data_IF_765238162722
#
_entry.id   IF_765238162722
#
_cell.length_a   1.000
_cell.length_b   1.000
_cell.length_c   1.000
_cell.angle_alpha   90.00
_cell.angle_beta   90.00
_cell.angle_gamma   90.00
#
_symmetry.space_group_name_H-M   'P 1'
#
loop_
_entity.id
_entity.type
_entity.pdbx_description
1 polymer ?
#
# COMPACT_ATOMS: atom_id res chain seq x y z
N UNK A 1 -26.38 12.53 -7.95
CA UNK A 1 -26.55 11.43 -6.21
C UNK A 1 -26.19 10.23 -6.74
N UNK A 2 -24.64 9.84 -5.97
CA UNK A 2 -23.80 8.75 -5.03
C UNK A 2 -23.42 6.96 -5.90
N UNK A 3 -22.57 7.37 -7.03
CA UNK A 3 -21.95 6.03 -7.05
C UNK A 3 -20.35 5.63 -6.38
N UNK A 4 -21.22 5.33 -4.73
CA UNK A 4 -20.08 5.04 -4.03
C UNK A 4 -19.77 3.39 -4.67
N UNK A 5 -18.58 3.15 -5.82
CA UNK A 5 -18.50 1.45 -5.51
C UNK A 5 -17.94 0.96 -4.19
N UNK A 6 -18.96 0.44 -3.85
CA UNK A 6 -18.50 -0.68 -2.52
C UNK A 6 -17.32 -2.07 -2.64
N UNK A 7 -16.06 -2.05 -2.29
CA UNK A 7 -15.39 -3.28 -3.24
C UNK A 7 -16.01 -4.35 -1.88
N UNK A 8 -16.45 -5.35 -2.64
CA UNK A 8 -17.43 -6.01 -1.38
C UNK A 8 -16.74 -7.68 -1.37
N UNK A 9 -15.13 -7.34 -0.68
CA UNK A 9 -14.44 -8.45 -0.68
C UNK A 9 -14.76 -10.03 -0.46
N UNK A 10 -15.81 -10.90 -1.19
CA UNK A 10 -16.37 -12.17 -0.26
C UNK A 10 -15.36 -13.11 -0.94
N UNK A 11 -14.31 -13.49 -0.04
CA UNK A 11 -14.40 -15.26 0.11
C UNK A 11 -13.94 -15.73 1.50
N UNK A 12 -15.06 -16.58 1.78
CA UNK A 12 -15.03 -16.92 2.96
C UNK A 12 -15.88 -18.16 3.20
N UNK A 13 -14.44 -19.46 3.03
CA UNK A 13 -14.94 -20.38 3.06
C UNK A 13 -15.63 -21.27 4.08
N UNK A 14 -16.84 -21.72 4.02
CA UNK A 14 -17.52 -22.51 5.10
C UNK A 14 -17.62 -24.12 5.23
N UNK A 15 -16.91 -24.22 6.32
CA UNK A 15 -16.33 -25.74 6.45
C UNK A 15 -17.57 -26.31 7.18
N UNK A 16 -18.11 -27.53 6.76
CA UNK A 16 -18.90 -28.87 7.11
C UNK A 16 -19.01 -28.22 9.23
N UNK A 17 -20.39 -28.30 9.28
CA UNK A 17 -20.48 -28.47 10.80
C UNK A 17 -22.09 -29.94 10.42
N UNK A 18 -21.83 -30.77 10.88
CA UNK A 18 -22.77 -32.21 11.52
C UNK A 18 -22.02 -33.21 11.47
N UNK A 19 -22.66 -33.61 13.41
CA UNK A 19 -23.33 -34.93 13.76
C UNK A 19 -21.84 -35.10 14.56
N UNK A 20 -21.71 -36.05 15.60
CA UNK A 20 -23.30 -36.50 16.62
C UNK A 20 -22.62 -36.73 17.83
N UNK A 21 -23.97 -36.09 18.96
CA UNK A 21 -23.89 -36.38 20.45
C UNK A 21 -23.66 -37.83 20.97
N UNK A 22 -22.68 -38.18 21.55
CA UNK A 22 -22.80 -39.05 22.64
C UNK A 22 -22.29 -39.04 24.05
N UNK A 23 -23.38 -39.61 25.32
CA UNK A 23 -23.11 -39.54 26.74
C UNK A 23 -21.99 -40.65 27.09
N UNK A 24 -21.05 -40.38 28.01
CA UNK A 24 -21.36 -41.13 29.40
C UNK A 24 -19.89 -41.05 30.61
N UNK A 25 -20.55 -40.47 31.68
CA UNK A 25 -19.82 -40.76 33.02
C UNK A 25 -18.48 -41.41 32.82
N UNK A 26 -17.40 -40.61 33.86
CA UNK A 26 -16.54 -41.24 34.69
C UNK A 26 -16.41 -40.35 35.66
N UNK A 27 -16.28 -40.59 36.98
CA UNK A 27 -16.22 -40.34 38.02
C UNK A 27 -14.75 -39.06 38.50
N UNK A 28 -15.21 -38.59 39.32
CA UNK A 28 -14.27 -37.75 40.47
C UNK A 28 -12.95 -38.60 40.58
N UNK A 29 -12.13 -38.28 40.99
CA UNK A 29 -11.21 -38.82 41.90
C UNK A 29 -9.45 -38.72 41.77
N UNK A 30 -8.99 -37.70 41.36
CA UNK A 30 -7.05 -37.16 41.58
C UNK A 30 -6.96 -35.55 41.64
N UNK A 31 -8.22 -35.20 42.56
CA UNK A 31 -7.57 -34.02 43.19
C UNK A 31 -6.32 -33.88 44.23
N UNK A 32 -5.32 -34.76 43.84
CA UNK A 32 -3.64 -34.59 44.41
C UNK A 32 -2.62 -34.65 44.09
N UNK A 33 -2.77 -34.35 42.74
CA UNK A 33 -1.24 -34.89 41.73
C UNK A 33 -1.04 -33.56 41.14
N UNK A 34 -1.70 -32.12 40.79
CA UNK A 34 -1.95 -31.26 39.77
C UNK A 34 -1.22 -29.94 40.27
N UNK A 35 -0.42 -29.75 41.74
CA UNK A 35 -0.68 -28.56 42.09
C UNK A 35 1.29 -28.44 41.85
N UNK A 36 1.95 -29.26 41.31
CA UNK A 36 3.78 -28.85 40.66
C UNK A 36 4.13 -29.24 39.78
N UNK A 37 3.02 -29.01 38.59
CA UNK A 37 3.17 -29.17 37.29
C UNK A 37 2.38 -27.96 36.68
N UNK A 38 2.45 -26.80 37.26
CA UNK A 38 1.98 -25.18 36.72
C UNK A 38 3.63 -24.41 36.54
N UNK A 39 4.41 -24.82 36.19
CA UNK A 39 5.90 -24.00 35.96
C UNK A 39 6.58 -24.67 34.25
N UNK A 40 5.77 -25.43 33.48
CA UNK A 40 6.31 -25.43 32.59
C UNK A 40 5.21 -25.44 31.47
N UNK A 41 4.97 -23.96 31.30
CA UNK A 41 4.28 -23.55 30.03
C UNK A 41 5.42 -22.73 29.69
N UNK A 42 6.12 -24.19 28.36
CA UNK A 42 6.91 -22.98 27.50
C UNK A 42 5.73 -22.64 26.60
N UNK A 43 6.24 -21.15 26.87
CA UNK A 43 5.50 -20.32 25.67
C UNK A 43 6.03 -20.31 24.63
N UNK A 44 4.82 -20.78 23.88
CA UNK A 44 4.67 -21.18 22.27
C UNK A 44 4.89 -19.54 22.07
N UNK A 45 5.75 -19.37 21.38
CA UNK A 45 6.12 -18.38 20.68
C UNK A 45 5.04 -18.21 19.35
N UNK A 46 4.11 -17.53 19.79
CA UNK A 46 2.21 -17.65 18.27
C UNK A 46 3.59 -16.65 17.08
N UNK A 47 4.06 -17.77 16.72
CA UNK A 47 4.31 -17.00 15.24
C UNK A 47 3.34 -16.02 14.87
N UNK A 48 3.72 -14.85 14.71
CA UNK A 48 2.94 -13.87 14.11
C UNK A 48 3.26 -14.23 12.75
N UNK A 49 2.26 -14.45 11.90
CA UNK A 49 1.94 -14.28 10.32
C UNK A 49 2.40 -12.67 10.48
N UNK A 50 3.44 -12.25 9.25
CA UNK A 50 3.97 -10.80 8.81
C UNK A 50 2.90 -9.96 8.47
N UNK A 51 2.89 -9.04 9.56
CA UNK A 51 1.93 -7.88 8.96
C UNK A 51 2.23 -7.35 8.28
N UNK A 52 0.73 -8.16 6.49
CA UNK A 52 0.94 -7.51 5.12
C UNK A 52 1.08 -6.26 5.20
N UNK A 53 0.63 -5.09 5.61
CA UNK A 53 0.72 -3.95 5.77
C UNK A 53 1.96 -2.93 6.39
N UNK A 54 2.29 -3.74 7.10
CA UNK A 54 4.07 -3.92 7.83
C UNK A 54 4.78 -3.67 6.34
N UNK A 55 4.98 -5.25 5.73
CA UNK A 55 6.08 -5.39 4.74
C UNK A 55 4.88 -4.44 3.45
N UNK A 56 4.63 -4.57 2.91
CA UNK A 56 3.80 -3.72 1.98
C UNK A 56 4.46 -2.20 2.17
N UNK A 57 4.19 -1.37 3.38
CA UNK A 57 4.75 -0.09 3.49
C UNK A 57 6.32 -0.42 3.77
N UNK A 58 7.18 -1.12 4.00
CA UNK A 58 8.43 -0.72 3.90
C UNK A 58 8.84 -0.88 2.25
N UNK A 59 7.80 -1.42 1.29
CA UNK A 59 8.00 -1.58 -0.31
C UNK A 59 7.79 -0.46 -0.35
N UNK A 60 7.00 -0.15 -0.01
CA UNK A 60 6.06 1.41 -0.92
C UNK A 60 7.09 2.20 -0.36
N UNK A 61 7.79 2.67 0.73
CA UNK A 61 8.93 3.37 1.04
C UNK A 61 9.97 3.05 0.40
N UNK A 62 10.58 2.58 0.10
CA UNK A 62 12.01 1.56 -0.27
C UNK A 62 11.34 2.61 -2.07
N UNK A 63 10.21 2.12 -2.47
CA UNK A 63 9.88 2.63 -3.95
C UNK A 63 9.64 3.94 -4.26
N UNK A 64 9.40 4.79 -3.43
CA UNK A 64 8.84 6.03 -3.08
C UNK A 64 10.02 7.03 -2.86
N UNK A 65 11.16 6.36 -2.16
CA UNK A 65 12.48 6.86 -1.97
C UNK A 65 13.57 6.59 -3.78
N UNK A 66 13.38 5.63 -3.95
CA UNK A 66 13.85 5.39 -5.46
C UNK A 66 13.68 6.29 -6.46
N UNK A 67 12.23 6.57 -6.88
CA UNK A 67 11.28 6.65 -7.64
C UNK A 67 10.88 8.38 -7.55
N UNK A 68 10.69 8.92 -6.69
CA UNK A 68 10.80 10.27 -6.17
C UNK A 68 12.25 10.84 -5.85
N UNK A 69 12.34 10.56 -4.70
CA UNK A 69 13.47 11.25 -3.90
C UNK A 69 14.87 11.12 -4.90
N UNK A 70 15.03 9.84 -5.03
CA UNK A 70 16.41 9.28 -6.03
C UNK A 70 16.23 9.09 -7.85
N UNK A 71 14.90 10.11 -7.85
CA UNK A 71 14.64 10.13 -9.31
C UNK A 71 14.96 8.80 -10.65
N UNK A 72 15.41 7.58 -9.75
CA UNK A 72 15.67 6.26 -10.68
C UNK A 72 14.27 5.53 -10.87
N UNK A 73 13.88 6.23 -12.24
CA UNK A 73 12.24 5.66 -12.59
C UNK A 73 12.93 3.95 -13.06
N UNK A 74 13.99 4.08 -13.70
CA UNK A 74 14.49 2.53 -14.09
C UNK A 74 14.62 1.25 -13.22
N UNK A 75 15.45 1.78 -12.10
CA UNK A 75 15.43 0.75 -10.61
C UNK A 75 14.30 0.99 -9.77
N UNK A 76 13.59 1.83 -9.43
CA UNK A 76 12.31 1.39 -9.06
C UNK A 76 11.74 0.49 -9.60
N UNK A 77 11.18 0.95 -11.39
CA UNK A 77 10.52 -0.34 -11.94
C UNK A 77 10.09 -1.98 -12.04
N UNK A 78 12.17 -2.19 -12.13
CA UNK A 78 12.95 -3.29 -12.15
C UNK A 78 12.75 -3.58 -10.88
N UNK A 79 12.83 -2.94 -9.72
CA UNK A 79 12.75 -3.34 -8.10
C UNK A 79 11.53 -3.99 -7.84
N UNK A 80 10.73 -2.87 -7.98
CA UNK A 80 9.05 -3.41 -7.23
C UNK A 80 8.03 -3.23 -8.38
N UNK A 81 8.21 -3.34 -9.68
CA UNK A 81 7.05 -3.39 -10.28
C UNK A 81 6.59 -4.98 -11.25
N UNK A 82 5.92 -5.59 -11.13
CA UNK A 82 5.59 -6.50 -12.19
C UNK A 82 5.51 -6.40 -13.12
N UNK A 83 6.06 -7.47 -13.77
CA UNK A 83 6.24 -7.74 -15.63
C UNK A 83 4.45 -7.57 -16.23
N UNK A 84 3.30 -7.88 -14.88
CA UNK A 84 1.82 -7.80 -15.85
C UNK A 84 1.46 -6.56 -14.96
N UNK A 85 1.94 -5.67 -14.69
CA UNK A 85 1.52 -4.43 -14.11
C UNK A 85 0.47 -3.87 -15.12
N UNK A 86 -0.49 -3.89 -14.31
CA UNK A 86 -1.54 -2.27 -15.33
C UNK A 86 -2.17 -1.01 -15.08
N UNK A 87 -1.59 -0.22 -15.92
CA UNK A 87 -1.89 1.08 -15.66
C UNK A 87 -2.93 1.85 -16.05
N UNK A 88 -3.73 2.84 -15.71
CA UNK A 88 -5.03 3.07 -15.64
C UNK A 88 -4.63 4.62 -15.91
N UNK A 89 -3.96 5.00 -16.01
CA UNK A 89 -3.72 6.48 -16.47
C UNK A 89 -3.59 6.62 -17.96
N UNK A 90 -5.04 7.64 -18.67
CA UNK A 90 -5.00 7.63 -19.46
C UNK A 90 -4.26 8.50 -20.31
N UNK A 91 -3.25 8.76 -20.04
CA UNK A 91 -1.72 9.28 -20.79
C UNK A 91 -0.82 8.55 -20.59
N UNK A 92 -0.94 7.31 -20.34
CA UNK A 92 0.32 6.44 -20.24
C UNK A 92 -0.03 5.03 -20.78
N UNK A 93 0.55 4.67 -21.44
CA UNK A 93 0.06 3.22 -22.18
C UNK A 93 0.47 2.20 -21.24
N UNK A 94 -0.52 0.94 -21.34
CA UNK A 94 -0.51 -0.32 -20.42
C UNK A 94 1.25 -0.86 -20.26
N UNK A 95 1.62 -1.37 -19.32
CA UNK A 95 3.08 -2.00 -19.22
C UNK A 95 4.30 -1.43 -18.73
N UNK A 96 4.86 -2.42 -17.98
CA UNK A 96 5.92 -0.71 -17.06
C UNK A 96 6.82 -0.45 -17.88
N UNK A 97 7.03 -0.88 -19.08
CA UNK A 97 8.23 -0.70 -20.05
C UNK A 97 7.99 0.86 -20.62
N UNK A 98 6.45 0.71 -20.81
CA UNK A 98 5.72 1.84 -21.65
C UNK A 98 5.68 3.25 -20.44
N UNK A 99 5.18 3.08 -19.00
CA UNK A 99 5.35 3.89 -17.94
C UNK A 99 6.57 4.70 -17.83
N UNK A 100 7.71 3.32 -17.96
CA UNK A 100 9.28 3.79 -17.72
C UNK A 100 9.31 4.84 -18.93
N UNK A 101 9.17 4.83 -20.42
CA UNK A 101 9.78 5.39 -21.31
C UNK A 101 8.83 6.87 -21.07
N UNK A 102 7.74 6.96 -20.49
CA UNK A 102 6.67 8.09 -20.43
C UNK A 102 7.29 8.87 -19.07
N UNK A 103 7.98 7.88 -18.26
CA UNK A 103 8.07 8.73 -16.89
C UNK A 103 9.34 9.53 -16.61
N UNK A 104 10.83 8.81 -17.51
CA UNK A 104 11.63 9.23 -17.62
C UNK A 104 11.94 10.44 -18.03
N UNK A 105 11.59 10.81 -18.80
CA UNK A 105 12.11 12.46 -19.23
C UNK A 105 11.55 13.50 -18.53
N UNK A 106 10.54 13.16 -17.99
CA UNK A 106 9.89 14.05 -16.28
C UNK A 106 10.61 13.99 -15.10
N UNK A 107 11.35 12.74 -14.64
CA UNK A 107 12.43 12.70 -13.86
C UNK A 107 13.89 13.34 -13.73
N UNK A 108 14.24 12.53 -15.02
CA UNK A 108 15.44 13.35 -15.82
C UNK A 108 15.53 15.26 -15.68
N UNK A 109 14.38 15.80 -15.85
CA UNK A 109 14.69 17.01 -15.36
C UNK A 109 15.25 17.70 -13.90
N UNK A 110 16.33 17.83 -14.13
CA UNK A 110 16.62 18.86 -12.97
C UNK A 110 16.08 19.62 -11.89
N UNK A 111 15.22 20.70 -12.86
CA UNK A 111 14.64 21.60 -12.24
C UNK A 111 13.21 21.05 -11.71
N UNK A 112 12.91 19.98 -11.89
CA UNK A 112 11.42 19.20 -11.48
C UNK A 112 11.48 19.07 -9.95
N UNK A 113 10.43 19.37 -9.41
CA UNK A 113 10.53 18.76 -7.85
C UNK A 113 9.22 17.57 -7.42
N UNK A 114 9.67 16.81 -6.87
CA UNK A 114 8.51 15.82 -7.09
C UNK A 114 8.55 15.82 -5.42
N UNK A 115 7.97 16.01 -4.32
CA UNK A 115 7.99 16.04 -2.82
C UNK A 115 6.66 15.15 -2.23
N UNK A 116 6.57 14.59 -1.29
CA UNK A 116 5.90 13.37 -1.27
C UNK A 116 5.54 14.22 0.29
N UNK A 117 3.85 14.65 0.18
CA UNK A 117 3.28 15.12 1.22
C UNK A 117 2.50 14.47 2.06
N UNK A 118 2.02 12.59 2.01
CA UNK A 118 1.12 12.12 2.78
C UNK A 118 1.79 10.40 1.91
N UNK A 119 2.13 9.55 2.52
CA UNK A 119 1.93 8.48 1.92
C UNK A 119 0.69 7.60 2.89
N UNK A 120 -0.29 6.24 2.68
CA UNK A 120 -1.00 5.45 3.00
C UNK A 120 -0.77 4.55 2.48
N UNK A 121 -0.75 3.28 3.46
CA UNK A 121 -0.71 1.90 3.13
C UNK A 121 -1.45 1.17 3.86
N UNK A 122 -2.56 0.04 3.12
CA UNK A 122 -3.63 -0.34 4.35
C UNK A 122 -3.42 -1.85 3.13
N UNK A 123 -3.02 -3.02 3.94
CA UNK A 123 -3.34 -4.18 3.17
C UNK A 123 -2.74 -4.25 2.23
N UNK A 124 -3.15 -4.58 0.65
CA UNK A 124 -2.57 -4.74 -0.17
C UNK A 124 -2.74 -3.02 -1.10
N UNK A 125 -3.09 -1.92 -0.61
CA UNK A 125 -3.27 -1.09 -1.41
C UNK A 125 -2.82 0.26 -0.37
N UNK A 126 -1.82 1.18 -1.73
CA UNK A 126 -1.20 1.77 -1.11
C UNK A 126 -1.72 3.22 -1.88
N UNK A 127 -0.97 4.83 -1.12
CA UNK A 127 -1.55 5.97 -1.90
C UNK A 127 -0.19 6.98 -1.74
N UNK A 128 0.34 7.42 -2.72
CA UNK A 128 1.22 8.43 -2.66
C UNK A 128 0.91 10.15 -3.19
N UNK A 129 0.44 10.57 -2.53
CA UNK A 129 0.18 12.09 -2.65
C UNK A 129 1.51 13.05 -2.66
N UNK A 130 2.11 13.69 -3.64
CA UNK A 130 2.67 14.37 -4.57
C UNK A 130 2.40 15.77 -4.71
N UNK A 131 3.60 16.65 -4.13
CA UNK A 131 3.22 17.73 -4.97
C UNK A 131 4.59 17.82 -5.63
N UNK A 132 3.95 17.74 -7.46
CA UNK A 132 4.97 17.56 -8.47
C UNK A 132 4.75 19.60 -8.92
N UNK A 133 6.16 19.88 -9.10
CA UNK A 133 6.47 21.28 -9.74
C UNK A 133 7.42 20.43 -11.45
N UNK A 134 6.91 21.47 -11.91
CA UNK A 134 8.11 21.01 -13.50
C UNK A 134 9.50 21.81 -13.36
N UNK A 135 9.03 23.20 -12.34
CA UNK A 135 10.49 24.05 -12.39
C UNK A 135 9.83 24.91 -10.97
N UNK A 136 10.87 25.84 -10.52
CA UNK A 136 10.37 26.18 -9.31
C UNK A 136 9.65 27.81 -9.62
N UNK A 137 9.01 27.76 -11.10
CA UNK A 137 8.31 29.02 -11.29
C UNK A 137 6.48 28.90 -11.36
N UNK A 138 6.42 27.52 -11.30
CA UNK A 138 4.75 27.12 -11.38
C UNK A 138 4.57 26.99 -9.61
N UNK A 139 3.18 26.81 -10.16
CA UNK A 139 2.71 26.01 -8.80
C UNK A 139 3.10 24.77 -8.46
N UNK A 140 2.70 24.41 -10.13
CA UNK A 140 2.81 22.76 -10.30
C UNK A 140 1.15 22.13 -9.64
N UNK A 141 1.35 20.87 -9.01
CA UNK A 141 -0.18 20.16 -9.10
C UNK A 141 0.24 19.32 -7.64
N UNK A 142 -0.88 18.67 -7.40
CA UNK A 142 -1.09 17.52 -6.59
C UNK A 142 -1.77 16.21 -7.57
N UNK A 143 -0.67 15.22 -7.02
CA UNK A 143 -0.71 13.85 -7.66
C UNK A 143 -0.76 13.08 -6.65
N UNK A 144 -2.23 11.93 -6.82
CA UNK A 144 -2.08 11.10 -5.96
C UNK A 144 -2.09 10.20 -6.63
N UNK A 145 -0.86 9.00 -6.68
CA UNK A 145 -0.52 7.84 -7.21
C UNK A 145 -1.18 6.93 -6.49
N UNK A 146 -1.87 5.80 -6.58
CA UNK A 146 -2.51 5.04 -6.41
C UNK A 146 -1.82 3.24 -6.51
N UNK A 147 -1.67 2.32 -5.48
CA UNK A 147 -1.01 1.31 -6.08
C UNK A 147 -1.44 0.17 -5.09
N UNK A 148 -2.06 -0.87 -6.42
CA UNK A 148 -2.03 -2.58 -5.64
C UNK A 148 -0.80 -3.15 -5.31
N UNK A 149 -0.81 -3.73 -4.16
CA UNK A 149 0.56 -4.78 -4.40
C UNK A 149 0.22 -6.24 -4.33
N UNK A 150 1.03 -7.12 -4.76
CA UNK A 150 0.54 -8.52 -4.83
C UNK A 150 1.75 -9.15 -4.63
N UNK A 151 2.10 -10.00 -3.66
CA UNK A 151 3.38 -10.72 -4.03
C UNK A 151 4.70 -10.00 -3.48
N UNK A 152 4.67 -8.66 -2.79
CA UNK A 152 5.66 -7.88 -2.55
C UNK A 152 6.05 -6.66 -3.90
N UNK A 153 5.34 -7.05 -5.12
CA UNK A 153 5.35 -5.78 -6.31
C UNK A 153 3.94 -5.28 -6.45
N UNK A 154 4.13 -4.16 -6.88
CA UNK A 154 3.17 -3.11 -7.60
C UNK A 154 2.68 -3.88 -8.92
N UNK A 155 1.58 -4.56 -8.86
CA UNK A 155 0.87 -5.13 -9.79
C UNK A 155 0.15 -4.10 -10.78
N UNK A 156 -0.79 -2.77 -10.21
CA UNK A 156 -1.79 -1.88 -10.42
C UNK A 156 -1.21 -0.50 -10.00
N UNK A 157 -1.57 0.37 -11.03
CA UNK A 157 -1.79 1.92 -10.87
C UNK A 157 -2.98 2.36 -11.43
N UNK A 158 -3.18 3.39 -10.58
CA UNK A 158 -4.24 4.75 -10.76
C UNK A 158 -3.54 6.08 -10.15
N UNK A 159 -3.49 6.94 -11.10
CA UNK A 159 -3.67 8.30 -10.48
C UNK A 159 -4.68 9.48 -11.08
N UNK A 160 -4.62 10.38 -10.04
CA UNK A 160 -5.53 11.73 -9.72
C UNK A 160 -4.62 12.75 -9.70
N UNK A 161 -4.85 13.72 -11.10
CA UNK A 161 -3.56 15.04 -10.98
C UNK A 161 -4.52 16.28 -10.76
N UNK A 162 -4.56 17.09 -9.87
CA UNK A 162 -5.10 17.78 -9.90
C UNK A 162 -4.01 19.60 -10.01
N UNK A 163 -4.28 20.71 -11.00
CA UNK A 163 -3.36 21.67 -11.01
C UNK A 163 -3.56 22.55 -9.81
N UNK A 164 -2.73 23.27 -8.99
CA UNK A 164 -2.79 23.96 -8.04
C UNK A 164 -3.52 25.35 -8.25
N UNK A 165 -4.38 26.20 -8.73
CA UNK A 165 -4.59 27.24 -9.11
C UNK A 165 -3.80 28.29 -8.38
N UNK A 166 -3.78 29.33 -9.46
CA UNK A 166 -3.14 30.66 -9.13
C UNK A 166 -4.09 31.23 -7.96
N UNK A 167 -5.23 31.34 -8.53
CA UNK A 167 -6.79 32.07 -8.03
C UNK A 167 -8.02 31.05 -6.52
N UNK A 168 -6.64 30.45 -6.15
CA UNK A 168 -7.50 29.63 -5.51
C UNK A 168 -8.59 30.51 -4.43
N UNK A 169 -9.90 30.39 -4.02
CA UNK A 169 -10.77 30.82 -3.34
C UNK A 169 -10.74 30.49 -1.79
N UNK A 170 -9.99 29.19 -1.72
CA UNK A 170 -10.01 28.89 -0.15
C UNK A 170 -8.84 29.22 0.33
N UNK A 171 -8.21 29.86 1.85
CA UNK A 171 -7.60 30.92 2.26
C UNK A 171 -6.78 29.27 2.72
N UNK A 172 -7.07 27.69 2.46
CA UNK A 172 -6.05 26.83 3.06
C UNK A 172 -5.29 26.75 1.91
N UNK A 173 -3.73 26.46 1.57
CA UNK A 173 -2.89 26.33 0.61
C UNK A 173 -3.09 24.81 0.53
N UNK A 174 -3.19 24.54 -0.60
CA UNK A 174 -3.24 22.61 -0.57
C UNK A 174 -2.11 21.61 -0.44
N UNK A 175 -0.90 22.93 -0.36
CA UNK A 175 0.28 22.13 0.67
C UNK A 175 1.19 23.12 1.27
N UNK A 176 1.13 23.22 2.16
CA UNK A 176 2.22 23.83 3.28
C UNK A 176 3.54 24.49 2.39
N UNK A 177 3.81 25.68 2.12
CA UNK A 177 5.35 26.24 1.38
C UNK A 177 6.28 25.83 2.51
N UNK A 178 6.33 25.00 3.73
CA UNK A 178 8.18 25.27 4.65
C UNK A 178 8.20 23.47 4.74
N UNK A 179 8.17 22.56 4.05
CA UNK A 179 8.74 21.16 3.80
C UNK A 179 8.85 20.58 2.64
#
# INVERSE_FOLDING_TARGET
>A
MDNYIIFNNKRSKLYAFLAVLTLCFFSCNQNKQTKENMKNETSTEKVTEPNITETNRKIVEDFADIFYTQKNVTKAFEKYVSEDYIQHNPNILDGPKAAIDALKPMFDNTEATFIIKQMLVDGDMAMILIHAKKDSTVLGGAVADIYRLEEGKIVEHWDIKEEIPSNAINPHAMFNTEE
#
